data_IF_912129008297
#
_entry.id   IF_912129008297
#
_cell.length_a   1.000
_cell.length_b   1.000
_cell.length_c   1.000
_cell.angle_alpha   90.00
_cell.angle_beta   90.00
_cell.angle_gamma   90.00
#
_symmetry.space_group_name_H-M   'P 1'
#
loop_
_entity.id
_entity.type
_entity.pdbx_description
1 polymer ?
#
# COMPACT_ATOMS: atom_id res chain seq x y z
N UNK A 1 16.08 16.20 -0.17
CA UNK A 1 16.40 15.29 0.81
C UNK A 1 16.54 13.91 0.52
N UNK A 2 17.86 13.29 0.55
CA UNK A 2 17.89 11.88 0.30
C UNK A 2 17.66 11.04 1.69
N UNK A 3 17.45 9.94 1.37
CA UNK A 3 17.10 8.89 2.33
C UNK A 3 18.12 8.49 3.64
N UNK A 4 17.65 8.61 4.68
CA UNK A 4 19.12 8.16 5.84
C UNK A 4 19.00 6.89 6.13
N UNK A 5 17.81 6.39 5.47
CA UNK A 5 17.34 4.36 5.56
C UNK A 5 16.77 4.05 4.48
N UNK A 6 16.49 2.72 4.47
CA UNK A 6 15.40 1.94 3.83
C UNK A 6 14.83 1.45 4.71
N UNK A 7 13.36 1.67 4.47
CA UNK A 7 12.60 0.69 5.73
C UNK A 7 11.74 -0.17 4.39
N UNK A 8 11.09 -1.71 4.74
CA UNK A 8 10.40 -2.50 4.20
C UNK A 8 9.14 -3.06 4.80
N UNK A 9 7.97 -3.23 4.18
CA UNK A 9 6.99 -4.09 5.16
C UNK A 9 5.73 -4.66 4.76
N UNK A 10 5.35 -5.64 4.72
CA UNK A 10 3.99 -6.12 4.70
C UNK A 10 2.81 -5.26 4.60
N UNK A 11 1.58 -5.28 3.99
CA UNK A 11 0.93 -4.95 4.94
C UNK A 11 -0.47 -5.74 4.04
N UNK A 12 -1.20 -6.26 5.34
CA UNK A 12 -2.63 -7.35 4.74
C UNK A 12 -3.95 -6.39 5.17
N UNK A 13 -4.57 -6.72 4.45
CA UNK A 13 -6.46 -6.31 4.83
C UNK A 13 -7.39 -7.34 5.03
N UNK A 14 -7.27 -7.60 6.58
CA UNK A 14 -7.77 -8.91 6.82
C UNK A 14 -8.98 -9.27 6.24
N UNK A 15 -10.09 -8.21 6.39
CA UNK A 15 -11.68 -8.05 5.89
C UNK A 15 -11.46 -7.16 4.92
N UNK A 16 -11.78 -7.46 3.51
CA UNK A 16 -12.40 -6.66 2.37
C UNK A 16 -13.13 -5.78 2.24
N UNK A 17 -12.92 -4.71 2.05
CA UNK A 17 -13.93 -3.43 2.02
C UNK A 17 -13.66 -2.73 3.44
N UNK A 18 -12.52 -3.07 3.88
CA UNK A 18 -11.85 -2.25 4.86
C UNK A 18 -10.68 -1.97 5.06
N UNK A 19 -10.43 -0.29 4.90
CA UNK A 19 -9.13 -0.20 4.34
C UNK A 19 -8.39 -0.03 5.26
N UNK A 20 -6.62 -0.20 5.46
CA UNK A 20 -5.88 -0.34 6.50
C UNK A 20 -4.64 1.05 5.82
N UNK A 21 -4.06 1.58 6.79
CA UNK A 21 -2.90 1.85 6.49
C UNK A 21 -1.49 1.10 6.22
N UNK A 22 -0.68 1.78 5.35
CA UNK A 22 0.22 1.04 5.26
C UNK A 22 1.25 0.88 6.35
N UNK A 23 0.96 1.82 7.43
CA UNK A 23 1.71 1.91 8.43
C UNK A 23 0.64 2.79 9.96
N UNK A 24 0.56 1.86 11.18
CA UNK A 24 0.06 2.63 12.13
C UNK A 24 1.15 3.95 12.41
N UNK A 25 1.69 3.85 12.63
CA UNK A 25 2.73 4.42 13.63
C UNK A 25 3.46 5.40 11.92
N UNK A 26 3.39 6.67 12.35
CA UNK A 26 4.30 7.83 11.32
C UNK A 26 5.10 7.72 11.01
N UNK A 27 5.31 7.18 9.56
CA UNK A 27 7.01 7.14 9.02
C UNK A 27 7.37 7.88 8.09
N UNK A 28 8.15 9.02 8.47
CA UNK A 28 8.54 10.36 7.69
C UNK A 28 9.18 9.24 6.24
N UNK A 29 8.92 9.91 5.47
CA UNK A 29 9.93 9.10 4.40
C UNK A 29 9.55 10.50 3.56
N UNK A 30 10.43 10.50 2.04
CA UNK A 30 10.49 10.77 0.35
C UNK A 30 9.62 10.14 -0.19
N UNK A 31 9.49 8.45 -0.48
CA UNK A 31 9.38 8.18 -1.49
C UNK A 31 8.78 6.63 -0.78
N UNK A 32 7.72 6.13 -1.75
CA UNK A 32 7.43 4.63 -1.13
C UNK A 32 6.84 3.74 -2.93
N UNK A 33 7.32 2.71 -2.94
CA UNK A 33 7.01 1.77 -3.79
C UNK A 33 6.15 0.71 -3.13
N UNK A 34 5.24 0.21 -3.62
CA UNK A 34 4.13 -0.63 -3.03
C UNK A 34 4.38 -1.69 -4.81
N UNK A 35 4.26 -2.82 -3.88
CA UNK A 35 3.90 -3.94 -4.76
C UNK A 35 2.58 -4.99 -4.52
N UNK A 36 1.43 -5.57 -5.07
CA UNK A 36 0.56 -6.55 -4.92
C UNK A 36 1.51 -7.62 -4.13
N UNK A 37 1.01 -8.24 -3.26
CA UNK A 37 1.99 -9.91 -2.81
C UNK A 37 1.69 -10.79 -3.96
N UNK A 38 2.88 -11.85 -4.09
CA UNK A 38 2.53 -12.70 -5.27
C UNK A 38 1.01 -13.30 -4.99
N UNK A 39 1.20 -14.11 -3.99
CA UNK A 39 0.06 -14.66 -3.51
C UNK A 39 -1.50 -14.42 -3.53
N UNK A 40 -1.88 -12.86 -4.05
CA UNK A 40 -3.02 -12.24 -4.27
C UNK A 40 -3.55 -12.85 -4.83
N UNK A 41 -5.17 -13.06 -5.27
CA UNK A 41 -5.64 -13.29 -6.43
C UNK A 41 -6.92 -12.45 -6.48
N UNK A 42 -7.41 -11.31 -5.71
CA UNK A 42 -7.34 -10.26 -6.21
C UNK A 42 -6.94 -9.13 -6.33
N UNK A 43 -7.78 -7.77 -6.57
CA UNK A 43 -7.09 -6.34 -7.03
C UNK A 43 -7.23 -5.77 -5.34
N UNK A 44 -6.04 -5.48 -5.07
CA UNK A 44 -5.96 -3.85 -4.52
C UNK A 44 -6.10 -2.54 -4.93
N UNK A 45 -6.65 -2.03 -3.83
CA UNK A 45 -6.96 -0.62 -4.20
C UNK A 45 -5.57 0.35 -3.15
N UNK A 46 -5.53 1.16 -3.90
CA UNK A 46 -4.29 2.22 -3.05
C UNK A 46 -4.71 3.45 -3.37
N UNK A 47 -4.61 4.52 -2.11
CA UNK A 47 -5.20 5.93 -2.04
C UNK A 47 -5.50 6.39 -0.49
N UNK A 48 -5.73 7.12 -0.33
CA UNK A 48 -6.63 8.04 0.57
C UNK A 48 -7.40 9.11 -0.52
N UNK A 49 -8.81 9.15 0.36
CA UNK A 49 -10.19 9.75 -0.28
C UNK A 49 -10.28 11.08 0.61
N UNK A 50 -9.17 11.55 1.00
CA UNK A 50 -8.85 12.93 2.33
C UNK A 50 -9.37 12.14 3.60
N UNK A 51 -10.53 11.63 3.93
CA UNK A 51 -10.64 11.21 4.74
C UNK A 51 -10.44 10.03 5.97
N UNK A 52 -9.38 9.26 4.90
CA UNK A 52 -8.72 8.44 5.77
C UNK A 52 -9.08 6.84 4.97
N UNK A 53 -10.02 6.74 3.89
CA UNK A 53 -10.60 5.52 3.18
C UNK A 53 -9.80 5.29 2.05
N UNK A 54 -9.85 3.62 1.05
CA UNK A 54 -9.84 3.55 -0.10
C UNK A 54 -10.18 2.65 -0.26
N UNK A 55 -11.37 2.19 -1.30
CA UNK A 55 -12.21 1.62 -2.14
C UNK A 55 -11.81 1.00 -3.67
N UNK A 56 -12.64 0.36 -3.36
CA UNK A 56 -12.88 -0.21 -5.24
C UNK A 56 -13.16 0.65 -6.26
N UNK A 57 -14.27 1.92 -5.65
CA UNK A 57 -14.45 2.75 -6.18
C UNK A 57 -13.78 4.27 -6.29
N UNK A 58 -12.51 4.04 -5.55
CA UNK A 58 -11.84 5.25 -5.61
C UNK A 58 -10.20 5.36 -5.64
N UNK A 59 -10.06 4.54 -5.33
CA UNK A 59 -8.42 3.60 -5.13
C UNK A 59 -7.96 2.99 -6.61
N UNK A 60 -6.74 3.69 -6.78
CA UNK A 60 -5.34 3.19 -7.74
C UNK A 60 -5.65 1.67 -8.02
N UNK A 61 -5.86 0.83 -8.36
CA UNK A 61 -5.54 -0.46 -8.95
C UNK A 61 -4.59 -1.11 -8.94
N UNK A 62 -3.85 -2.01 -8.30
CA UNK A 62 -2.88 -2.87 -8.39
C UNK A 62 -3.59 -4.29 -8.75
N UNK A 63 -3.35 -4.93 -9.70
CA UNK A 63 -3.49 -5.85 -10.14
C UNK A 63 -2.40 -7.08 -9.61
N UNK A 64 -2.67 -8.49 -9.32
CA UNK A 64 -1.99 -9.23 -8.84
C UNK A 64 -2.60 -10.29 -9.27
N UNK A 65 -0.80 -10.86 -9.93
CA UNK A 65 -1.04 -11.92 -10.94
C UNK A 65 0.41 -12.67 -10.89
N UNK A 66 0.62 -14.07 -10.44
CA UNK A 66 2.08 -14.57 -9.54
C UNK A 66 2.72 -14.50 -11.13
N UNK A 67 3.88 -14.12 -10.32
CA UNK A 67 5.33 -13.69 -11.02
C UNK A 67 4.78 -12.03 -11.74
N UNK A 68 3.63 -11.57 -11.95
CA UNK A 68 3.38 -10.42 -12.84
C UNK A 68 2.73 -9.75 -11.72
N UNK A 69 3.24 -9.13 -10.99
CA UNK A 69 2.35 -8.03 -9.70
C UNK A 69 2.61 -6.59 -10.16
N UNK A 70 1.58 -6.09 -10.33
CA UNK A 70 1.47 -4.72 -10.17
C UNK A 70 2.01 -3.58 -8.95
N UNK A 71 3.36 -2.92 -9.74
CA UNK A 71 3.85 -2.02 -8.53
C UNK A 71 3.25 -0.46 -8.96
N UNK A 72 3.37 0.30 -7.95
CA UNK A 72 3.23 1.81 -7.57
C UNK A 72 4.40 2.41 -7.16
N UNK A 73 4.73 3.67 -7.45
CA UNK A 73 5.45 4.56 -6.53
C UNK A 73 5.32 5.89 -6.34
N UNK A 74 5.14 6.24 -5.15
CA UNK A 74 4.67 7.68 -5.14
C UNK A 74 5.92 8.08 -3.93
N UNK A 75 5.48 9.77 -4.39
CA UNK A 75 6.55 10.43 -3.70
C UNK A 75 5.77 11.16 -2.73
N UNK A 76 5.41 10.65 -1.06
CA UNK A 76 4.60 10.56 0.13
C UNK A 76 5.78 10.98 1.75
N UNK A 77 5.07 12.28 2.29
CA UNK A 77 5.47 12.56 3.37
C UNK A 77 5.57 11.66 4.40
N UNK A 78 4.86 10.97 4.77
CA UNK A 78 4.30 9.83 6.06
C UNK A 78 3.53 8.75 5.26
N UNK A 79 4.60 7.71 5.73
CA UNK A 79 3.88 5.89 5.14
C UNK A 79 2.26 6.02 5.64
N UNK A 80 2.11 6.24 7.22
CA UNK A 80 0.89 6.13 7.64
C UNK A 80 -0.57 6.90 6.82
N UNK A 81 -0.19 7.87 5.84
CA UNK A 81 -0.82 8.63 4.96
C UNK A 81 -1.56 7.83 4.05
N UNK A 82 -0.93 6.51 3.43
CA UNK A 82 -0.96 5.17 2.26
C UNK A 82 -1.99 4.32 2.81
N UNK A 83 -3.07 4.45 2.36
CA UNK A 83 -4.49 2.93 2.69
C UNK A 83 -4.12 2.11 1.22
N UNK A 84 -4.46 1.12 1.91
CA UNK A 84 -4.83 -0.13 0.89
C UNK A 84 -5.80 -0.83 1.19
N UNK A 85 -7.08 -1.20 0.49
CA UNK A 85 -7.93 -1.94 0.59
C UNK A 85 -7.90 -2.93 -0.20
N UNK A 86 -8.59 -4.42 0.05
CA UNK A 86 -8.47 -5.73 -1.35
C UNK A 86 -9.53 -6.04 -1.68
N UNK A 87 -9.29 -6.38 -2.72
CA UNK A 87 -11.06 -7.66 -2.91
C UNK A 87 -11.61 -8.69 -2.51
N UNK A 88 -10.31 -9.63 -1.64
CA UNK A 88 -10.13 -10.65 -0.85
C UNK A 88 -9.45 -10.32 0.19
N UNK A 89 -10.05 -11.24 1.42
CA UNK A 89 -10.08 -11.17 2.91
C UNK A 89 -8.67 -11.91 2.68
N UNK A 90 -7.48 -11.04 3.52
CA UNK A 90 -6.25 -11.32 4.03
C UNK A 90 -5.34 -10.78 2.75
N UNK A 91 -5.47 -10.83 2.14
CA UNK A 91 -4.51 -9.82 0.75
C UNK A 91 -4.10 -8.99 0.78
N UNK A 92 -3.06 -8.30 0.16
CA UNK A 92 -2.68 -7.13 0.65
C UNK A 92 -0.92 -6.96 -0.15
N UNK A 93 0.17 -6.17 0.13
CA UNK A 93 1.11 -5.44 -0.33
C UNK A 93 2.43 -5.87 0.62
N UNK A 94 3.22 -5.63 -0.68
CA UNK A 94 4.76 -5.43 0.14
C UNK A 94 4.91 -4.15 -0.57
N UNK A 95 5.59 -3.37 0.25
CA UNK A 95 6.27 -1.79 0.18
C UNK A 95 7.59 -2.15 0.96
N UNK A 96 8.30 -0.69 0.07
CA UNK A 96 9.67 -0.51 0.56
C UNK A 96 9.76 1.35 0.06
N UNK A 97 9.99 1.50 1.60
CA UNK A 97 9.95 3.44 1.89
C UNK A 97 11.07 4.09 2.39
N UNK A 98 11.71 4.89 1.40
CA UNK A 98 12.92 5.68 1.37
C UNK A 98 12.68 6.85 2.97
N UNK A 99 13.56 6.39 3.65
CA UNK A 99 12.69 7.21 5.12
C UNK A 99 13.81 8.12 5.43
N UNK A 100 13.60 9.41 6.02
CA UNK A 100 13.96 10.29 6.76
C UNK A 100 13.53 11.10 7.88
#
# INVERSE_FOLDING_TARGET
MLADTVRSGQTTVTTAGTAVRLSSATIRCTRVTIQALDGNTGAIYVGNDGAGDVTSANGFVLGATAGTNDRLTLDVADLAKVWIDSAVNGEGVSWIAEVV
#
